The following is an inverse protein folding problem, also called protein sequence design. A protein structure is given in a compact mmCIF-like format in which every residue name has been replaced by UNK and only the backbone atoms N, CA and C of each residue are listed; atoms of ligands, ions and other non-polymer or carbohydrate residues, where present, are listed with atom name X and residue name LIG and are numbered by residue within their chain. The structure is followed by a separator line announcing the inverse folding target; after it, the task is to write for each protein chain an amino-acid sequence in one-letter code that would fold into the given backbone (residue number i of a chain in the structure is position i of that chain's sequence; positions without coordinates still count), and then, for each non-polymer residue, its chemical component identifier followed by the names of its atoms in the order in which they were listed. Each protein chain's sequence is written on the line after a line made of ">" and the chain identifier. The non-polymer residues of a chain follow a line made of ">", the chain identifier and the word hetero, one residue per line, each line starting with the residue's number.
data_IF_537927612057
#
_entry.id   IF_537927612057
#
_cell.length_a   1.000
_cell.length_b   1.000
_cell.length_c   1.000
_cell.angle_alpha   90.00
_cell.angle_beta   90.00
_cell.angle_gamma   90.00
#
_symmetry.space_group_name_H-M   'P 1'
#
loop_
_entity.id
_entity.type
_entity.pdbx_description
1 polymer ?
#
# COMPACT_ATOMS: atom_id res chain seq x y z
N UNK A 1 -22.10 21.37 11.59
CA UNK A 1 -23.15 20.69 11.86
C UNK A 1 -23.50 19.47 11.72
N UNK A 2 -23.60 18.90 12.86
CA UNK A 2 -23.12 17.31 13.61
C UNK A 2 -24.48 16.57 13.45
N UNK A 3 -24.19 15.04 12.29
CA UNK A 3 -25.94 14.67 12.23
C UNK A 3 -25.32 13.73 13.46
N UNK A 4 -26.42 13.98 13.83
CA UNK A 4 -26.82 12.89 15.05
C UNK A 4 -27.95 11.62 14.03
N UNK A 5 -27.68 10.57 14.71
CA UNK A 5 -28.46 9.46 14.11
C UNK A 5 -28.94 8.60 15.46
N UNK A 6 -30.08 8.91 15.62
CA UNK A 6 -30.69 8.04 16.76
C UNK A 6 -30.89 6.52 16.38
N UNK A 7 -30.64 5.85 17.70
CA UNK A 7 -30.96 4.20 17.70
C UNK A 7 -31.96 4.54 18.66
N UNK A 8 -33.14 3.74 17.77
CA UNK A 8 -34.45 3.37 18.59
C UNK A 8 -34.81 2.20 17.66
N UNK A 9 -35.47 1.10 18.30
CA UNK A 9 -36.02 -0.21 18.10
C UNK A 9 -36.03 -1.15 17.54
N UNK A 10 -34.93 -2.24 17.85
CA UNK A 10 -35.50 -3.64 18.15
C UNK A 10 -35.96 -4.70 18.61
N UNK A 11 -37.43 -4.64 18.85
CA UNK A 11 -37.80 -5.69 19.47
C UNK A 11 -38.77 -6.70 18.81
N UNK A 12 -38.85 -7.92 19.16
CA UNK A 12 -40.09 -9.01 18.92
C UNK A 12 -40.46 -9.43 18.07
N UNK A 13 -39.87 -10.39 17.97
CA UNK A 13 -41.33 -11.91 17.78
C UNK A 13 -40.41 -13.37 16.95
N UNK A 14 -40.89 -13.91 18.37
CA UNK A 14 -40.65 -15.11 18.47
C UNK A 14 -41.67 -16.42 17.89
N UNK A 15 -41.78 -17.20 16.85
CA UNK A 15 -42.34 -18.16 16.44
C UNK A 15 -42.36 -19.35 16.07
N UNK A 16 -42.53 -20.34 16.67
CA UNK A 16 -42.66 -21.97 16.65
C UNK A 16 -42.95 -22.74 15.21
N UNK A 17 -41.83 -23.79 15.32
CA UNK A 17 -42.68 -25.36 14.65
C UNK A 17 -42.14 -25.51 12.85
N UNK A 18 -41.73 -25.98 12.43
CA UNK A 18 -42.37 -27.54 12.93
C UNK A 18 -41.01 -28.24 11.39
N UNK A 19 -40.19 -29.41 11.84
CA UNK A 19 -40.15 -30.90 10.97
C UNK A 19 -40.77 -31.13 9.95
N UNK A 20 -39.85 -31.17 9.19
CA UNK A 20 -39.77 -32.48 8.32
C UNK A 20 -38.71 -32.58 7.51
N UNK A 21 -37.72 -33.96 7.77
CA UNK A 21 -36.68 -34.15 6.88
C UNK A 21 -37.28 -34.57 5.40
N UNK A 22 -36.31 -34.18 4.95
CA UNK A 22 -35.68 -34.97 3.51
C UNK A 22 -34.40 -35.19 2.94
N UNK A 23 -33.67 -36.35 2.67
CA UNK A 23 -32.52 -36.63 2.30
C UNK A 23 -32.60 -36.33 0.98
N UNK A 24 -31.70 -35.61 0.24
CA UNK A 24 -30.84 -35.73 -0.73
C UNK A 24 -29.37 -35.80 -1.08
N UNK A 25 -29.34 -37.17 -1.63
CA UNK A 25 -28.28 -38.01 -1.61
C UNK A 25 -27.03 -37.07 -2.69
N UNK A 26 -26.08 -37.24 -1.76
CA UNK A 26 -24.91 -36.39 -2.07
C UNK A 26 -24.32 -37.33 -3.73
N UNK A 27 -24.48 -36.30 -4.62
CA UNK A 27 -24.02 -36.68 -5.98
C UNK A 27 -22.32 -36.12 -5.88
N UNK A 28 -21.18 -36.52 -5.95
CA UNK A 28 -19.99 -36.41 -6.03
C UNK A 28 -19.35 -35.82 -7.07
N UNK A 29 -19.43 -35.10 -7.92
CA UNK A 29 -18.82 -34.57 -9.30
C UNK A 29 -17.35 -33.97 -8.62
N UNK A 30 -16.53 -35.02 -8.66
CA UNK A 30 -15.25 -34.13 -8.82
C UNK A 30 -14.92 -33.97 -10.24
N UNK A 31 -15.17 -32.61 -10.51
CA UNK A 31 -14.14 -31.79 -11.37
C UNK A 31 -12.89 -31.56 -11.21
N UNK A 32 -11.92 -32.16 -11.71
CA UNK A 32 -10.90 -31.68 -11.87
C UNK A 32 -10.88 -30.27 -12.61
N UNK A 33 -11.31 -28.98 -12.30
CA UNK A 33 -10.28 -27.77 -12.50
C UNK A 33 -9.29 -27.24 -12.09
N UNK A 34 -8.35 -27.67 -12.93
CA UNK A 34 -7.06 -27.38 -13.14
C UNK A 34 -7.16 -25.71 -12.83
N UNK A 35 -6.58 -25.59 -11.33
CA UNK A 35 -6.39 -24.34 -11.26
C UNK A 35 -5.22 -23.65 -11.97
N UNK A 36 -4.87 -23.50 -12.94
CA UNK A 36 -4.02 -22.61 -13.97
C UNK A 36 -3.35 -21.49 -13.02
N UNK A 37 -2.15 -21.66 -12.46
CA UNK A 37 -1.15 -21.27 -11.95
C UNK A 37 -0.85 -20.09 -12.60
N UNK A 38 -1.93 -18.30 -12.79
CA UNK A 38 -1.48 -17.01 -13.83
C UNK A 38 -0.32 -16.99 -13.56
N UNK A 39 0.51 -17.53 -14.67
CA UNK A 39 2.22 -16.68 -14.32
C UNK A 39 1.82 -15.47 -14.16
N UNK A 40 3.01 -14.89 -13.37
CA UNK A 40 2.51 -13.38 -13.72
C UNK A 40 3.18 -12.63 -15.09
N UNK A 41 1.82 -12.33 -15.48
CA UNK A 41 2.59 -11.38 -16.55
C UNK A 41 2.83 -10.61 -16.60
N UNK A 42 4.24 -10.16 -16.82
CA UNK A 42 4.81 -8.93 -16.84
C UNK A 42 3.57 -8.02 -17.26
N UNK A 43 3.10 -7.34 -15.82
CA UNK A 43 1.95 -6.07 -16.47
C UNK A 43 2.89 -4.39 -16.76
N UNK A 44 3.50 -4.96 -17.05
CA UNK A 44 4.63 -3.60 -17.90
C UNK A 44 4.46 -3.59 -19.00
N UNK A 45 4.06 -4.32 -19.17
CA UNK A 45 4.09 -4.67 -21.00
C UNK A 45 2.43 -4.54 -21.68
N UNK A 46 1.42 -4.35 -20.65
CA UNK A 46 0.67 -3.42 -21.11
C UNK A 46 0.31 -1.94 -21.35
N UNK A 47 -0.25 -1.47 -22.62
CA UNK A 47 -0.35 -0.77 -22.71
C UNK A 47 -1.24 0.73 -21.68
N UNK A 48 -0.75 1.99 -21.01
CA UNK A 48 -1.18 2.39 -20.51
C UNK A 48 -2.73 2.50 -20.22
N UNK A 49 -3.87 2.55 -19.11
CA UNK A 49 -5.09 3.02 -19.27
C UNK A 49 -5.18 4.35 -19.46
N UNK A 50 -4.18 4.95 -18.80
CA UNK A 50 -4.16 6.86 -18.58
C UNK A 50 -2.97 6.99 -19.08
N UNK A 51 -2.77 7.48 -20.48
CA UNK A 51 -1.47 7.86 -21.00
C UNK A 51 -0.84 8.97 -20.17
N UNK A 52 0.97 9.65 -20.14
CA UNK A 52 1.51 10.23 -19.58
C UNK A 52 1.54 11.14 -20.89
N UNK A 53 0.72 12.85 -19.91
CA UNK A 53 1.12 14.03 -21.33
C UNK A 53 2.43 14.53 -21.31
N UNK A 54 2.73 14.95 -22.38
CA UNK A 54 4.17 15.54 -22.80
C UNK A 54 5.13 14.89 -23.23
N UNK A 55 6.04 14.93 -22.44
CA UNK A 55 7.33 14.17 -22.81
C UNK A 55 7.98 14.04 -21.37
N UNK A 56 9.12 13.25 -21.62
CA UNK A 56 10.05 12.86 -19.97
C UNK A 56 10.68 13.82 -19.67
N UNK A 57 10.79 14.55 -20.80
CA UNK A 57 11.48 16.24 -20.35
C UNK A 57 10.96 17.24 -18.93
N UNK A 58 9.59 17.01 -19.05
CA UNK A 58 8.40 17.78 -18.25
C UNK A 58 7.90 17.02 -17.17
N UNK A 59 8.62 15.95 -16.77
CA UNK A 59 8.41 15.09 -15.37
C UNK A 59 8.20 13.66 -15.58
N UNK A 60 8.01 12.78 -14.52
CA UNK A 60 7.84 11.40 -14.36
C UNK A 60 6.66 11.02 -14.62
N UNK A 61 6.47 10.20 -14.97
CA UNK A 61 5.29 9.58 -15.67
C UNK A 61 4.05 9.95 -14.38
N UNK A 62 4.22 9.28 -13.70
CA UNK A 62 3.07 9.31 -12.26
C UNK A 62 2.20 11.19 -12.61
N UNK A 63 3.51 12.16 -12.65
CA UNK A 63 2.55 13.32 -12.65
C UNK A 63 1.95 14.10 -13.82
N UNK A 64 2.60 13.37 -14.99
CA UNK A 64 1.90 13.43 -16.44
C UNK A 64 0.95 12.53 -16.66
N UNK A 65 1.06 11.89 -15.97
CA UNK A 65 -0.32 10.74 -16.03
C UNK A 65 -1.36 11.92 -15.30
N UNK A 66 -1.24 12.40 -14.07
CA UNK A 66 -2.29 13.23 -13.24
C UNK A 66 -2.60 14.86 -14.04
N UNK A 67 -1.95 14.66 -15.11
CA UNK A 67 -2.16 16.38 -15.52
C UNK A 67 -3.28 15.72 -16.88
N UNK A 68 -3.61 14.55 -16.84
CA UNK A 68 -4.87 14.12 -17.21
C UNK A 68 -6.09 14.68 -16.36
N UNK A 69 -5.72 15.56 -15.12
CA UNK A 69 -7.18 15.89 -14.26
C UNK A 69 -6.17 16.98 -13.45
N UNK A 70 -5.68 18.05 -14.09
CA UNK A 70 -5.26 19.38 -13.51
C UNK A 70 -5.78 19.66 -11.93
N UNK A 71 -7.10 19.52 -11.49
CA UNK A 71 -7.43 19.94 -10.33
C UNK A 71 -7.06 19.17 -9.15
N UNK A 72 -7.11 17.66 -9.81
CA UNK A 72 -6.24 17.07 -8.83
C UNK A 72 -4.89 16.40 -8.87
N UNK A 73 -4.31 16.52 -9.53
CA UNK A 73 -2.92 16.83 -9.72
C UNK A 73 -2.56 17.92 -8.82
N UNK A 74 -2.77 18.96 -8.75
CA UNK A 74 -3.11 20.25 -8.07
C UNK A 74 -2.74 19.84 -6.36
N UNK A 75 -4.33 19.36 -6.45
CA UNK A 75 -4.54 19.07 -4.73
C UNK A 75 -3.50 17.64 -4.23
N UNK A 76 -3.57 16.80 -4.89
CA UNK A 76 -2.63 15.42 -4.46
C UNK A 76 -1.29 15.71 -4.50
N UNK A 77 -0.48 16.82 -5.17
CA UNK A 77 0.83 17.16 -5.23
C UNK A 77 1.21 18.31 -3.96
N UNK A 78 -0.08 19.05 -3.23
CA UNK A 78 0.14 19.87 -1.97
C UNK A 78 0.70 18.52 -0.88
N UNK A 79 0.23 17.58 -1.01
CA UNK A 79 -0.41 16.62 0.18
C UNK A 79 0.85 15.70 0.22
N UNK A 80 1.80 15.30 -1.47
CA UNK A 80 2.50 14.99 -1.69
C UNK A 80 4.22 15.43 -1.63
N UNK A 81 3.91 16.84 -1.50
CA UNK A 81 5.17 17.57 -1.73
C UNK A 81 5.24 17.55 0.18
N UNK A 82 3.76 17.31 0.98
CA UNK A 82 4.52 17.20 2.64
C UNK A 82 5.15 15.92 3.13
N UNK A 83 4.72 14.98 2.37
CA UNK A 83 5.19 13.57 2.95
C UNK A 83 6.70 13.37 2.16
N UNK A 84 7.00 14.27 1.35
CA UNK A 84 8.04 13.85 0.78
C UNK A 84 9.28 14.76 1.29
N UNK A 85 8.80 15.94 1.53
CA UNK A 85 9.87 17.17 1.76
C UNK A 85 9.29 17.70 3.26
N UNK A 86 8.80 17.74 3.79
CA UNK A 86 7.74 18.29 4.90
C UNK A 86 7.57 17.86 5.83
N UNK A 87 7.54 15.99 6.05
CA UNK A 87 7.81 15.37 6.84
C UNK A 87 8.24 15.12 8.20
N UNK A 88 8.49 15.16 8.80
CA UNK A 88 9.38 14.99 10.31
C UNK A 88 10.12 13.77 10.42
N UNK A 89 9.57 12.55 9.68
CA UNK A 89 10.75 11.41 9.43
C UNK A 89 11.70 11.76 9.16
N UNK A 90 12.81 11.00 9.64
CA UNK A 90 14.39 10.53 9.25
C UNK A 90 14.10 9.81 8.02
N UNK A 91 14.78 10.80 7.03
CA UNK A 91 14.60 10.38 5.45
C UNK A 91 14.92 8.74 4.90
N UNK A 92 15.99 8.92 6.12
CA UNK A 92 15.78 6.57 5.99
C UNK A 92 14.45 6.10 6.28
N UNK A 93 14.15 6.70 7.46
CA UNK A 93 12.70 5.64 7.96
C UNK A 93 11.31 5.99 7.12
N UNK A 94 11.33 6.80 6.69
CA UNK A 94 9.86 7.22 5.47
C UNK A 94 10.22 6.58 4.18
N UNK A 95 12.02 6.43 3.41
CA UNK A 95 11.54 5.48 2.44
C UNK A 95 11.50 3.64 2.76
N UNK A 96 11.97 3.64 3.88
CA UNK A 96 10.99 1.82 4.45
C UNK A 96 10.23 1.65 4.51
N UNK A 97 9.53 2.86 4.77
CA UNK A 97 8.01 2.94 4.74
C UNK A 97 7.44 2.88 3.62
N UNK A 98 7.35 3.72 2.55
CA UNK A 98 7.55 3.99 1.17
C UNK A 98 7.88 2.44 0.64
N UNK A 99 8.63 1.88 0.65
CA UNK A 99 9.55 0.69 -0.22
C UNK A 99 8.43 -0.84 0.27
N UNK A 100 8.07 -0.76 2.15
CA UNK A 100 7.53 -1.73 2.49
C UNK A 100 6.15 -1.44 1.73
N UNK A 101 5.27 -0.69 2.22
CA UNK A 101 4.01 -0.44 1.23
C UNK A 101 3.79 -0.67 -0.17
N UNK A 102 4.76 0.03 -0.63
CA UNK A 102 5.14 -0.41 -2.50
C UNK A 102 5.25 -1.69 -2.52
N UNK A 103 5.57 -2.65 -1.81
CA UNK A 103 6.03 -4.04 -2.17
C UNK A 103 4.53 -4.62 -2.08
N UNK A 104 4.26 -4.38 -0.30
CA UNK A 104 2.43 -5.37 -0.12
C UNK A 104 1.66 -4.62 -1.34
N UNK A 105 1.51 -3.83 -1.79
CA UNK A 105 0.72 -2.98 -2.91
C UNK A 105 1.22 -3.84 -4.52
N UNK A 106 2.26 -4.17 -4.69
CA UNK A 106 2.60 -4.59 -6.03
C UNK A 106 2.98 -3.51 -6.94
N UNK A 107 3.55 -2.99 -6.38
CA UNK A 107 3.53 -1.11 -6.81
C UNK A 107 5.24 -1.53 -7.58
N UNK A 108 5.34 -2.14 -8.45
CA UNK A 108 6.78 -1.58 -9.36
C UNK A 108 6.98 -0.36 -9.37
N UNK A 109 6.36 0.46 -9.94
CA UNK A 109 6.84 2.26 -10.09
C UNK A 109 6.90 2.89 -8.74
N UNK A 110 5.95 2.72 -7.50
CA UNK A 110 6.80 3.32 -6.37
C UNK A 110 8.14 2.48 -5.99
N UNK A 111 8.08 0.89 -5.76
CA UNK A 111 9.32 -0.03 -6.02
C UNK A 111 10.53 1.04 -6.27
N UNK A 112 10.49 1.00 -7.89
CA UNK A 112 11.76 1.47 -8.52
C UNK A 112 11.99 3.02 -8.30
N UNK A 113 11.13 3.63 -7.91
CA UNK A 113 11.67 5.16 -8.07
C UNK A 113 12.45 5.10 -6.70
N UNK A 114 11.32 4.79 -5.42
CA UNK A 114 12.11 4.74 -3.95
C UNK A 114 13.48 4.21 -3.53
N UNK A 115 13.46 2.77 -4.52
CA UNK A 115 14.33 2.29 -4.25
C UNK A 115 15.73 3.23 -4.75
N UNK A 116 15.98 3.74 -5.77
CA UNK A 116 16.70 4.88 -6.02
C UNK A 116 16.97 6.03 -5.01
N UNK A 117 15.81 6.65 -4.46
CA UNK A 117 16.24 7.51 -3.41
C UNK A 117 16.28 7.05 -1.70
N UNK A 118 16.14 6.04 -1.76
CA UNK A 118 16.41 4.98 -0.70
C UNK A 118 17.80 5.07 -0.26
N UNK A 119 18.64 4.64 -1.23
CA UNK A 119 19.59 4.47 -1.49
C UNK A 119 20.54 6.15 -1.29
N UNK A 120 19.97 7.16 -1.73
CA UNK A 120 20.52 8.38 -1.60
C UNK A 120 20.37 9.04 0.00
N UNK A 121 19.74 8.24 0.94
CA UNK A 121 19.66 8.52 2.25
C UNK A 121 19.77 7.25 3.10
N UNK A 122 20.91 6.34 2.71
CA UNK A 122 21.53 5.71 3.34
C UNK A 122 21.39 4.02 3.86
N UNK A 123 19.54 3.48 2.92
CA UNK A 123 19.63 2.50 2.89
C UNK A 123 20.22 1.20 2.04
N UNK A 124 20.55 0.29 2.10
CA UNK A 124 21.56 -0.64 1.89
C UNK A 124 20.76 -1.33 0.87
N UNK A 125 21.51 -2.00 -0.16
CA UNK A 125 20.87 -3.28 -1.22
C UNK A 125 20.46 -4.06 -0.89
N UNK A 126 20.88 -4.67 0.40
CA UNK A 126 20.61 -5.70 1.63
C UNK A 126 19.41 -5.57 2.42
N UNK A 127 19.11 -4.17 2.98
CA UNK A 127 18.02 -3.67 3.26
C UNK A 127 16.91 -3.19 2.86
N UNK A 128 16.83 -2.92 1.73
CA UNK A 128 15.87 -3.19 0.35
C UNK A 128 15.77 -4.14 0.26
N UNK A 129 16.51 -5.40 -0.33
CA UNK A 129 16.00 -6.88 -0.44
C UNK A 129 15.41 -7.28 1.17
N UNK A 130 15.76 -7.45 2.22
CA UNK A 130 15.23 -7.17 3.48
C UNK A 130 13.48 -6.88 3.93
N UNK A 131 13.46 -5.35 3.23
CA UNK A 131 12.15 -5.26 3.09
C UNK A 131 11.49 -5.94 2.15
N UNK A 132 11.57 -6.38 1.46
CA UNK A 132 10.52 -7.80 0.85
C UNK A 132 10.22 -8.50 1.85
N UNK A 133 11.37 -9.24 2.60
CA UNK A 133 10.61 -10.96 3.51
C UNK A 133 10.21 -9.68 4.85
N UNK A 134 10.30 -8.23 4.74
CA UNK A 134 8.79 -8.19 5.98
C UNK A 134 9.85 -7.59 7.52
N UNK A 135 9.37 -7.33 8.07
CA UNK A 135 9.73 -6.44 9.79
C UNK A 135 9.94 -7.74 10.14
N UNK A 136 9.52 -9.28 10.11
CA UNK A 136 10.46 -10.32 10.77
C UNK A 136 11.61 -11.04 10.54
N UNK A 137 12.40 -10.61 9.24
CA UNK A 137 13.51 -10.83 8.85
C UNK A 137 14.85 -10.43 9.61
N UNK A 138 15.23 -11.76 9.50
CA UNK A 138 16.93 -11.52 10.67
C UNK A 138 17.57 -10.11 10.22
N UNK A 139 18.36 -9.04 11.12
CA UNK A 139 19.10 -8.35 10.94
C UNK A 139 18.15 -6.92 10.74
N UNK A 140 17.15 -6.72 11.32
CA UNK A 140 16.66 -5.47 11.33
C UNK A 140 17.07 -4.84 13.05
N UNK A 141 16.98 -3.81 13.08
CA UNK A 141 17.07 -3.15 14.38
C UNK A 141 15.55 -3.51 14.63
N UNK A 142 15.33 -3.45 16.35
CA UNK A 142 13.65 -3.95 16.63
C UNK A 142 13.08 -2.31 16.08
N UNK A 143 13.65 -1.40 16.34
CA UNK A 143 13.01 0.02 15.70
C UNK A 143 12.11 -0.43 13.93
N UNK A 144 13.62 -0.42 13.30
CA UNK A 144 12.82 -0.61 11.81
C UNK A 144 12.13 -1.85 11.99
N UNK A 145 12.06 -2.88 12.43
CA UNK A 145 11.45 -4.04 12.87
C UNK A 145 9.66 -3.34 12.72
N UNK A 146 9.91 -2.70 13.97
CA UNK A 146 8.79 -1.77 14.13
C UNK A 146 7.83 -1.22 13.30
N UNK A 147 8.71 -0.47 12.88
CA UNK A 147 8.21 0.86 11.31
C UNK A 147 7.85 -0.25 10.20
N UNK A 148 8.74 -1.64 10.05
CA UNK A 148 7.71 -2.29 8.66
C UNK A 148 6.78 -2.97 9.35
N UNK A 149 6.39 -3.66 10.61
CA UNK A 149 5.57 -3.99 11.15
C UNK A 149 3.92 -3.26 10.85
N UNK A 150 4.12 -1.62 11.31
CA UNK A 150 3.28 -0.93 11.13
C UNK A 150 2.83 -0.83 9.94
N UNK A 151 3.62 -1.13 8.48
CA UNK A 151 3.29 -0.85 7.07
C UNK A 151 2.22 -1.77 7.20
N UNK A 152 2.85 -2.78 7.54
CA UNK A 152 1.90 -4.42 7.47
C UNK A 152 0.76 -4.23 7.83
N UNK A 153 0.46 -3.84 9.05
CA UNK A 153 -0.65 -3.78 9.95
C UNK A 153 -1.66 -3.07 9.33
N UNK A 154 -1.11 -1.68 8.60
CA UNK A 154 -1.89 -0.20 8.40
C UNK A 154 -2.66 -1.17 6.69
N UNK A 155 -1.85 -2.12 6.43
CA UNK A 155 -2.29 -2.77 4.47
C UNK A 155 -3.05 -3.52 5.51
N UNK A 156 -2.81 -4.54 6.04
CA UNK A 156 -4.05 -5.53 6.55
C UNK A 156 -5.28 -4.84 7.52
N UNK A 157 -4.99 -4.36 8.22
CA UNK A 157 -6.17 -4.25 9.40
C UNK A 157 -6.38 -2.50 8.96
N UNK A 158 -6.27 -1.80 8.67
CA UNK A 158 -6.15 -0.38 8.74
C UNK A 158 -5.88 0.53 9.84
N UNK A 159 -5.03 -0.26 11.05
CA UNK A 159 -4.87 0.26 12.15
C UNK A 159 -3.31 -0.29 12.67
N UNK A 160 -2.59 0.31 13.24
CA UNK A 160 -1.64 -0.12 14.10
C UNK A 160 -1.81 -0.53 15.25
N UNK A 161 -1.50 -1.85 16.24
CA UNK A 161 -1.37 -2.18 17.31
C UNK A 161 -1.30 -1.67 17.93
N UNK A 162 -1.27 -1.42 19.27
CA UNK A 162 -0.88 -1.05 20.63
C UNK A 162 0.91 -1.19 21.15
N UNK A 163 1.22 -2.59 20.44
CA UNK A 163 2.12 -3.24 20.46
C UNK A 163 3.09 -2.07 19.96
N UNK A 164 3.14 -1.77 18.27
CA UNK A 164 3.76 -1.65 17.28
C UNK A 164 3.69 -0.07 17.67
N UNK A 165 2.77 0.63 18.02
CA UNK A 165 2.46 1.96 18.17
C UNK A 165 3.51 2.40 19.84
N UNK A 166 3.45 1.29 21.11
CA UNK A 166 4.04 1.73 22.02
C UNK A 166 5.38 1.37 21.71
N UNK A 167 6.04 0.48 20.52
CA UNK A 167 7.20 0.31 20.41
C UNK A 167 7.77 1.74 19.44
N UNK A 168 6.80 2.46 18.77
CA UNK A 168 7.27 3.76 17.52
C UNK A 168 7.36 5.11 18.29
N UNK A 169 6.57 4.70 19.49
CA UNK A 169 6.39 5.77 20.47
C UNK A 169 8.08 5.99 21.53
N UNK A 170 8.30 4.70 21.44
CA UNK A 170 9.72 5.20 22.00
C UNK A 170 10.81 5.97 21.62
N UNK A 171 10.77 6.05 20.52
CA UNK A 171 11.74 7.10 19.59
C UNK A 171 11.07 8.40 19.11
N UNK A 172 9.57 8.23 18.69
CA UNK A 172 8.33 9.51 17.68
C UNK A 172 8.01 10.01 18.77
N UNK A 173 7.91 11.35 18.07
CA UNK A 173 7.44 12.01 18.67
C UNK A 173 5.94 12.03 18.07
N UNK A 174 4.57 12.55 18.58
CA UNK A 174 3.52 12.68 18.13
C UNK A 174 3.39 13.35 16.46
N UNK A 175 4.18 13.96 16.17
CA UNK A 175 4.15 14.28 14.70
C UNK A 175 4.81 13.43 13.98
N UNK A 176 5.76 13.03 14.77
CA UNK A 176 6.65 11.51 14.09
C UNK A 176 5.24 10.07 13.24
N UNK A 177 4.68 9.63 14.73
CA UNK A 177 3.60 8.86 14.59
C UNK A 177 2.62 9.71 13.32
N UNK A 178 2.28 10.88 13.44
CA UNK A 178 0.97 10.62 12.60
C UNK A 178 2.07 10.69 11.18
N UNK A 179 3.04 11.47 10.61
CA UNK A 179 3.68 11.56 9.70
C UNK A 179 3.80 10.03 9.69
N UNK A 180 3.93 8.78 10.03
CA UNK A 180 4.07 7.42 9.96
C UNK A 180 2.75 7.09 9.08
N UNK A 181 1.78 7.34 9.58
CA UNK A 181 0.16 6.96 9.23
C UNK A 181 -0.18 7.35 7.59
N UNK A 182 0.28 8.62 8.07
CA UNK A 182 0.02 9.60 6.85
C UNK A 182 0.86 8.97 5.77
N UNK A 183 2.20 8.16 5.71
CA UNK A 183 3.13 8.15 4.91
C UNK A 183 2.45 6.97 3.91
N UNK A 184 2.27 6.26 4.72
CA UNK A 184 1.83 4.65 4.82
C UNK A 184 0.62 4.86 3.58
N UNK A 185 -0.42 5.76 4.18
CA UNK A 185 -1.38 6.00 3.76
C UNK A 185 -1.70 6.32 2.25
N UNK A 186 -0.76 7.37 2.19
CA UNK A 186 -0.49 8.08 0.89
C UNK A 186 0.40 7.40 -0.10
N UNK A 187 1.40 6.67 0.22
CA UNK A 187 1.82 5.77 -0.74
C UNK A 187 0.66 4.18 -1.27
N UNK A 188 -0.31 4.08 -0.30
CA UNK A 188 -1.02 2.74 -0.52
C UNK A 188 -1.93 3.62 -1.43
N UNK A 189 -2.72 4.72 -1.44
CA UNK A 189 -3.43 5.66 -2.55
C UNK A 189 -2.62 5.86 -3.53
N UNK A 190 -1.63 6.25 -4.00
CA UNK A 190 -1.07 6.31 -5.13
C UNK A 190 -0.50 4.83 -5.84
N UNK A 191 -0.47 3.84 -4.95
CA UNK A 191 0.21 2.65 -5.50
C UNK A 191 -1.28 2.02 -6.41
N UNK A 192 -2.39 2.07 -5.65
CA UNK A 192 -3.66 2.34 -5.88
C UNK A 192 -3.97 2.97 -7.32
N UNK A 193 -3.73 4.41 -7.20
CA UNK A 193 -3.78 5.38 -8.94
C UNK A 193 -2.51 4.14 -9.71
N UNK A 194 -1.41 4.67 -9.45
CA UNK A 194 -0.57 3.95 -10.17
C UNK A 194 -0.71 2.60 -10.89
N UNK A 195 -0.98 1.63 -10.79
CA UNK A 195 -1.37 0.14 -11.13
C UNK A 195 -2.88 0.08 -12.02
N UNK A 196 -3.51 1.02 -11.18
CA UNK A 196 -5.02 1.19 -12.24
C UNK A 196 -5.03 2.10 -13.25
N UNK A 197 -4.09 3.16 -13.64
CA UNK A 197 -4.06 3.34 -14.34
C UNK A 197 -2.96 3.22 -15.62
N UNK A 198 -2.05 2.05 -14.93
CA UNK A 198 -0.76 1.29 -15.74
C UNK A 198 0.27 2.19 -16.29
N UNK A 199 0.16 2.98 -15.48
CA UNK A 199 1.34 3.95 -15.11
C UNK A 199 3.03 3.50 -15.82
N UNK A 200 3.22 3.22 -16.97
CA UNK A 200 5.00 2.41 -17.22
C UNK A 200 5.41 3.41 -16.46
N UNK A 201 6.72 2.81 -16.31
CA UNK A 201 7.98 2.81 -15.08
C UNK A 201 8.52 4.07 -16.52
N UNK A 202 9.34 5.05 -15.40
CA UNK A 202 10.13 6.19 -16.11
C UNK A 202 11.64 4.97 -16.83
N UNK A 203 12.07 5.99 -17.82
CA UNK A 203 13.20 5.31 -18.59
C UNK A 203 14.68 5.06 -17.91
N UNK A 204 15.02 4.17 -16.85
CA UNK A 204 16.37 3.78 -16.78
C UNK A 204 15.83 3.28 -15.38
N UNK A 205 14.28 3.02 -15.03
CA UNK A 205 13.74 2.86 -13.53
C UNK A 205 13.45 0.99 -13.67
N UNK A 206 13.85 0.51 -12.79
CA UNK A 206 13.64 -0.75 -12.86
C UNK A 206 12.59 -1.60 -11.58
N UNK A 207 11.72 -2.22 -11.74
CA UNK A 207 10.70 -2.69 -10.99
C UNK A 207 11.29 -3.52 -10.04
N UNK A 208 10.69 -4.30 -9.36
CA UNK A 208 10.62 -5.59 -8.41
C UNK A 208 12.26 -6.48 -8.63
N UNK A 209 13.25 -6.54 -8.03
CA UNK A 209 14.13 -7.65 -8.14
C UNK A 209 13.51 -9.26 -8.68
N UNK A 210 14.23 -10.01 -10.03
CA UNK A 210 13.71 -11.18 -10.48
C UNK A 210 14.43 -12.07 -9.98
#
# INVERSE_FOLDING_TARGET
>A
MFFRISNREARRRSGLLTSMGRAWTAVLVVGLLGAGVSNGQDRNSENPRIAPLGSSETGINITRTLENHPALAEAWLTFARHILGGSTLPPRDRELLILRIGFLCGSEYEWGQHTRIAKTVGVTDEEILRVIEGPDADGWAPFDSALLRAVDELHSDSEVSDLTWNELATRYDTKQLMDTVFTVGQYNLVSMALRSFRVPLDEGVQGFPK
#
